data_IF_813401656254
#
_entry.id   IF_813401656254
#
_cell.length_a   1.000
_cell.length_b   1.000
_cell.length_c   1.000
_cell.angle_alpha   90.00
_cell.angle_beta   90.00
_cell.angle_gamma   90.00
#
_symmetry.space_group_name_H-M   'P 1'
#
loop_
_entity.id
_entity.type
_entity.pdbx_description
1 polymer ?
#
# COMPACT_ATOMS: atom_id res chain seq x y z
N UNK A 1 -0.17 22.67 -12.95
CA UNK A 1 0.14 21.52 -12.03
C UNK A 1 0.89 22.19 -10.57
N UNK A 2 -0.38 22.09 -9.50
CA UNK A 2 -0.03 22.86 -8.95
C UNK A 2 0.03 22.27 -7.31
N UNK A 3 0.61 22.58 -6.13
CA UNK A 3 1.07 22.03 -5.06
C UNK A 3 -0.13 20.84 -4.41
N UNK A 4 -0.95 21.68 -4.74
CA UNK A 4 -2.07 20.91 -3.74
C UNK A 4 -2.94 19.54 -4.56
N UNK A 5 -2.85 19.90 -6.27
CA UNK A 5 -2.79 18.54 -6.75
C UNK A 5 -1.70 17.56 -6.09
N UNK A 6 -0.27 17.98 -5.99
CA UNK A 6 0.74 16.91 -5.57
C UNK A 6 0.50 16.27 -4.48
N UNK A 7 0.19 17.29 -3.57
CA UNK A 7 -0.10 17.06 -1.86
C UNK A 7 -1.78 15.70 -1.87
N UNK A 8 -2.53 16.03 -2.69
CA UNK A 8 -3.65 15.15 -2.66
C UNK A 8 -3.14 13.45 -3.71
N UNK A 9 -2.66 13.59 -4.44
CA UNK A 9 -1.28 11.88 -4.84
C UNK A 9 -1.02 11.85 -3.83
N UNK A 10 -0.07 12.60 -3.39
CA UNK A 10 0.90 11.71 -2.14
C UNK A 10 -0.03 11.40 -0.79
N UNK A 11 -1.28 11.82 -0.35
CA UNK A 11 -2.42 11.22 0.54
C UNK A 11 -2.88 10.29 0.24
N UNK A 12 -3.36 9.98 -1.11
CA UNK A 12 -3.96 8.86 -1.89
C UNK A 12 -2.93 7.47 -1.59
N UNK A 13 -1.72 7.77 -2.20
CA UNK A 13 -0.63 6.58 -1.94
C UNK A 13 -0.77 6.32 -0.65
N UNK A 14 -0.30 7.12 0.24
CA UNK A 14 0.26 7.22 1.65
C UNK A 14 -1.13 5.96 2.66
N UNK A 15 -2.50 6.67 2.14
CA UNK A 15 -3.48 5.64 2.21
C UNK A 15 -3.78 4.81 1.88
N UNK A 16 -3.22 4.51 0.54
CA UNK A 16 -3.81 3.15 0.26
C UNK A 16 -2.31 2.05 0.90
N UNK A 17 -1.21 2.43 0.97
CA UNK A 17 0.30 2.04 1.65
C UNK A 17 -0.27 1.59 3.32
N UNK A 18 -1.08 2.63 3.59
CA UNK A 18 -1.56 1.85 5.47
C UNK A 18 -2.54 1.27 5.58
N UNK A 19 -3.32 0.91 4.33
CA UNK A 19 -4.70 0.41 3.65
C UNK A 19 -4.11 -1.21 3.77
N UNK A 20 -3.19 -1.52 2.79
CA UNK A 20 -2.90 -2.55 2.04
C UNK A 20 -1.92 -2.89 3.83
N UNK A 21 -0.45 -2.03 4.31
CA UNK A 21 -0.08 -2.86 5.75
C UNK A 21 -0.92 -3.16 6.72
N UNK A 22 -2.04 -2.26 6.98
CA UNK A 22 -2.85 -2.48 8.27
C UNK A 22 -3.72 -4.39 7.75
N UNK A 23 -4.59 -4.28 6.58
CA UNK A 23 -5.26 -5.04 5.73
C UNK A 23 -4.66 -6.59 5.98
N UNK A 24 -3.40 -6.42 5.65
CA UNK A 24 -2.77 -7.81 5.26
C UNK A 24 -1.87 -8.26 6.25
N UNK A 25 -1.34 -6.94 7.33
CA UNK A 25 -0.88 -7.52 8.63
C UNK A 25 -1.72 -8.51 9.75
N UNK A 26 -3.02 -7.48 9.90
CA UNK A 26 -3.93 -8.36 11.00
C UNK A 26 -4.14 -9.91 10.39
N UNK A 27 -5.22 -9.52 8.97
CA UNK A 27 -5.43 -11.13 8.52
C UNK A 27 -3.95 -11.82 8.75
N UNK A 28 -2.79 -12.12 8.54
CA UNK A 28 -1.86 -12.70 8.45
C UNK A 28 -1.78 -12.89 9.83
N UNK A 29 -1.76 -12.76 10.80
CA UNK A 29 -1.34 -12.58 12.50
C UNK A 29 -2.18 -12.98 13.19
N UNK A 30 -3.47 -12.36 12.54
CA UNK A 30 -5.22 -12.96 13.28
C UNK A 30 -5.56 -14.13 13.06
N UNK A 31 -5.61 -14.31 11.24
CA UNK A 31 -6.31 -15.32 10.94
C UNK A 31 -5.76 -16.45 10.15
N UNK A 32 -4.45 -16.27 9.61
CA UNK A 32 -3.82 -17.26 9.06
C UNK A 32 -2.68 -17.83 9.60
N UNK A 33 -2.52 -17.64 11.04
CA UNK A 33 -1.58 -18.33 12.16
C UNK A 33 0.07 -17.78 11.87
N UNK A 34 0.19 -16.81 10.56
CA UNK A 34 1.66 -15.94 10.91
C UNK A 34 2.22 -15.44 12.08
N UNK A 35 3.70 -15.88 12.29
CA UNK A 35 3.79 -15.01 13.60
C UNK A 35 3.89 -13.85 13.06
N UNK A 36 4.11 -12.83 14.67
CA UNK A 36 3.49 -11.41 14.33
C UNK A 36 4.51 -10.51 13.11
N UNK A 37 5.55 -10.78 13.54
CA UNK A 37 7.27 -10.80 12.89
C UNK A 37 6.78 -10.74 11.07
N UNK A 38 5.97 -11.99 10.85
CA UNK A 38 6.00 -12.46 9.25
C UNK A 38 4.89 -11.91 9.13
N UNK A 39 4.04 -11.18 9.84
CA UNK A 39 2.66 -10.61 9.38
C UNK A 39 2.90 -8.98 8.90
N UNK A 40 4.06 -8.79 9.38
CA UNK A 40 3.82 -7.49 9.62
C UNK A 40 5.12 -7.08 8.36
N UNK A 41 6.16 -7.75 8.17
CA UNK A 41 6.57 -8.10 6.87
C UNK A 41 6.02 -8.31 5.68
N UNK A 42 4.67 -9.45 5.80
CA UNK A 42 4.04 -9.41 4.52
C UNK A 42 3.30 -8.73 4.01
N UNK A 43 2.76 -7.90 5.69
CA UNK A 43 2.34 -6.54 5.16
C UNK A 43 2.52 -5.27 4.56
N UNK A 44 3.78 -5.30 5.19
CA UNK A 44 5.07 -4.06 4.41
C UNK A 44 5.46 -4.58 2.86
N UNK A 45 5.80 -5.70 2.68
CA UNK A 45 5.50 -6.06 1.37
C UNK A 45 4.25 -5.87 1.03
N UNK A 46 2.99 -5.30 1.01
CA UNK A 46 1.93 -5.87 0.41
C UNK A 46 1.66 -4.13 -0.17
N UNK A 47 2.43 -3.29 1.25
CA UNK A 47 2.35 -1.93 1.45
C UNK A 47 3.02 -1.64 0.34
N UNK A 48 4.55 -2.28 -0.45
CA UNK A 48 4.92 -1.79 -1.53
C UNK A 48 4.56 -2.15 -2.95
N UNK A 49 3.92 -3.39 -2.90
CA UNK A 49 3.27 -3.52 -4.12
C UNK A 49 2.15 -2.86 -4.44
N UNK A 50 1.24 -2.05 -3.36
CA UNK A 50 0.28 -1.56 -3.92
C UNK A 50 0.81 0.10 -4.63
N UNK A 51 1.56 0.51 -3.99
CA UNK A 51 2.38 2.27 -4.31
C UNK A 51 2.89 1.51 -5.80
N UNK A 52 3.55 -0.01 -5.96
CA UNK A 52 4.06 0.06 -7.43
C UNK A 52 2.98 -0.15 -8.03
N UNK A 53 2.03 -0.83 -7.73
CA UNK A 53 0.98 -0.80 -8.75
C UNK A 53 0.02 0.26 -8.97
N UNK A 54 -0.57 1.03 -8.52
CA UNK A 54 -0.66 2.48 -8.67
C UNK A 54 0.08 3.22 -9.99
N UNK A 55 1.42 3.14 -9.14
CA UNK A 55 2.52 3.68 -10.33
C UNK A 55 2.33 3.30 -11.66
N UNK A 56 2.48 1.77 -11.75
CA UNK A 56 2.49 1.59 -13.10
C UNK A 56 0.97 1.33 -13.68
N UNK A 57 -0.41 1.45 -13.15
CA UNK A 57 -1.59 1.95 -13.42
C UNK A 57 -1.34 3.48 -14.59
N UNK A 58 -1.09 4.52 -13.34
CA UNK A 58 -0.87 5.65 -14.05
C UNK A 58 -0.03 5.59 -15.26
N UNK A 59 1.59 4.82 -15.47
CA UNK A 59 2.04 4.93 -16.61
C UNK A 59 1.46 4.15 -17.54
N UNK A 60 0.26 3.32 -17.42
CA UNK A 60 -0.81 2.40 -18.61
C UNK A 60 -1.70 3.51 -18.93
N UNK A 61 -1.95 4.79 -18.24
CA UNK A 61 -3.52 5.51 -18.51
C UNK A 61 -2.76 7.02 -18.80
N UNK A 62 -1.39 7.44 -18.54
CA UNK A 62 -1.01 8.47 -18.62
C UNK A 62 -0.06 8.21 -20.72
N UNK A 63 -0.22 7.30 -20.59
CA UNK A 63 0.68 7.03 -21.95
C UNK A 63 -0.33 7.42 -23.42
#
# INVERSE_FOLDING_TARGET
MTDADASADFGSTLGALTVAFLLVTLVAGTLLGFNWTQAVLLGGFAGVVAVGSAWLTERRTGG
#
